data_IF_473576763323
#
_entry.id   IF_473576763323
#
_cell.length_a   1.000
_cell.length_b   1.000
_cell.length_c   1.000
_cell.angle_alpha   90.00
_cell.angle_beta   90.00
_cell.angle_gamma   90.00
#
_symmetry.space_group_name_H-M   'P 1'
#
loop_
_entity.id
_entity.type
_entity.pdbx_description
1 polymer ?
#
# COMPACT_ATOMS: atom_id res chain seq x y z
N UNK A 1 20.55 12.72 15.51
CA UNK A 1 22.28 12.98 15.34
C UNK A 1 22.49 11.85 16.15
N UNK A 2 23.05 10.92 16.01
CA UNK A 2 23.96 9.62 16.64
C UNK A 2 25.30 9.60 16.31
N UNK A 3 26.17 9.74 17.28
CA UNK A 3 27.70 9.81 17.62
C UNK A 3 28.10 8.33 18.18
N UNK A 4 29.01 8.17 17.25
CA UNK A 4 29.63 7.25 17.69
C UNK A 4 31.08 6.99 17.52
N UNK A 5 31.89 6.15 17.86
CA UNK A 5 33.20 6.25 18.41
C UNK A 5 33.75 4.34 17.74
N UNK A 6 34.61 4.68 17.10
CA UNK A 6 36.12 3.32 16.75
C UNK A 6 36.94 2.96 17.22
N UNK A 7 37.38 2.48 17.75
CA UNK A 7 38.90 2.10 18.60
C UNK A 7 39.17 0.47 17.55
N UNK A 8 40.29 1.43 16.56
CA UNK A 8 40.90 0.42 15.89
C UNK A 8 41.60 -0.82 16.62
N UNK A 9 41.04 -1.81 16.86
CA UNK A 9 41.58 -2.88 17.14
C UNK A 9 43.04 -3.57 16.39
N UNK A 10 44.29 -2.79 16.76
CA UNK A 10 45.76 -3.67 16.14
C UNK A 10 45.76 -4.83 16.89
N UNK A 11 45.78 -5.73 16.20
CA UNK A 11 46.43 -7.23 16.11
C UNK A 11 47.90 -7.31 16.73
N UNK A 12 48.00 -7.30 18.19
CA UNK A 12 49.66 -7.41 18.52
C UNK A 12 49.92 -8.84 18.08
N UNK A 13 50.96 -9.20 17.58
CA UNK A 13 52.21 -9.93 17.73
C UNK A 13 53.30 -9.46 18.33
N UNK A 14 54.09 -9.88 19.04
CA UNK A 14 55.25 -9.44 19.68
C UNK A 14 56.31 -9.96 19.36
N UNK A 15 57.64 -10.14 19.19
CA UNK A 15 58.13 -10.29 20.36
C UNK A 15 59.51 -8.87 20.28
N UNK A 16 59.89 -9.08 22.16
CA UNK A 16 60.46 -8.20 22.55
C UNK A 16 61.85 -7.49 22.18
N UNK A 17 62.21 -6.05 22.48
CA UNK A 17 63.98 -5.73 21.82
C UNK A 17 63.56 -4.03 22.86
N UNK A 18 64.20 -3.95 23.45
CA UNK A 18 64.42 -3.05 24.26
C UNK A 18 64.95 -1.64 23.61
N UNK A 19 64.55 -0.64 23.48
CA UNK A 19 65.33 1.12 23.45
C UNK A 19 64.65 2.24 23.68
N UNK A 20 65.10 3.18 24.01
CA UNK A 20 64.88 4.45 24.49
C UNK A 20 63.35 5.04 24.39
N UNK A 21 62.32 5.53 25.29
CA UNK A 21 61.41 6.34 25.12
C UNK A 21 61.89 7.72 24.80
N UNK A 22 61.09 8.62 23.21
CA UNK A 22 60.84 9.53 23.00
C UNK A 22 59.49 9.96 23.68
N UNK A 23 58.71 10.97 24.21
CA UNK A 23 57.67 11.31 24.06
C UNK A 23 57.36 11.24 22.40
N UNK A 24 56.56 10.42 21.96
CA UNK A 24 55.58 10.80 21.20
C UNK A 24 54.08 11.12 21.40
N UNK A 25 54.76 12.93 20.90
CA UNK A 25 53.25 13.84 20.98
C UNK A 25 52.21 13.84 19.99
N UNK A 26 51.44 12.55 20.94
CA UNK A 26 50.01 12.69 20.31
C UNK A 26 49.84 13.79 19.58
N UNK A 27 49.28 14.05 18.35
CA UNK A 27 49.10 15.41 17.57
C UNK A 27 47.05 15.07 18.15
N UNK A 28 46.77 16.17 18.68
CA UNK A 28 45.69 16.96 18.94
C UNK A 28 44.40 15.77 17.70
N UNK A 29 43.63 15.42 18.59
CA UNK A 29 42.30 14.83 17.49
C UNK A 29 41.80 16.27 16.62
N UNK A 30 42.06 15.45 15.58
CA UNK A 30 41.53 16.45 14.39
C UNK A 30 40.00 16.62 14.36
N UNK A 31 39.31 17.91 14.22
CA UNK A 31 38.09 17.89 14.02
C UNK A 31 37.15 17.31 13.80
N UNK A 32 35.99 16.95 14.66
CA UNK A 32 34.97 15.77 14.34
C UNK A 32 34.34 15.57 13.11
N UNK A 33 34.46 14.71 11.90
CA UNK A 33 33.96 14.96 10.59
C UNK A 33 32.63 14.91 10.78
N UNK A 34 31.90 15.81 10.91
CA UNK A 34 30.58 15.54 10.51
C UNK A 34 29.88 15.27 9.37
N UNK A 35 29.13 14.31 8.84
CA UNK A 35 28.33 14.02 7.93
C UNK A 35 26.64 14.48 8.19
N UNK A 36 26.06 14.88 7.09
CA UNK A 36 24.28 15.15 7.13
C UNK A 36 24.06 14.18 6.11
N UNK A 37 22.94 13.61 6.14
CA UNK A 37 21.80 13.20 4.80
C UNK A 37 20.34 13.30 5.15
N UNK A 38 20.20 13.58 4.03
CA UNK A 38 18.93 13.77 4.30
C UNK A 38 17.99 12.30 3.28
N UNK A 39 16.64 11.97 4.00
CA UNK A 39 16.04 11.13 2.83
C UNK A 39 14.72 12.13 2.43
N UNK A 40 14.11 11.45 1.23
CA UNK A 40 13.23 12.09 0.72
C UNK A 40 12.10 11.02 0.48
N UNK A 41 11.10 10.71 0.98
CA UNK A 41 9.97 9.81 0.59
C UNK A 41 8.62 10.28 -0.15
N UNK A 42 8.62 10.13 -1.41
CA UNK A 42 7.90 10.53 -2.49
C UNK A 42 6.48 9.46 -2.39
N UNK A 43 5.25 9.91 -3.22
CA UNK A 43 4.37 8.84 -3.02
C UNK A 43 3.95 9.09 -4.78
N UNK A 44 3.99 7.88 -5.65
CA UNK A 44 3.62 7.70 -6.99
C UNK A 44 2.10 7.55 -6.74
N UNK A 45 1.19 8.64 -7.33
CA UNK A 45 -0.15 8.50 -7.64
C UNK A 45 -0.56 7.88 -9.33
N UNK A 46 -1.81 7.41 -9.08
CA UNK A 46 -2.36 6.56 -10.49
C UNK A 46 -3.66 6.64 -10.08
N UNK A 47 -4.29 6.11 -11.38
CA UNK A 47 -5.69 6.12 -11.48
C UNK A 47 -6.08 5.22 -12.56
N UNK A 48 -7.15 4.20 -11.87
CA UNK A 48 -7.53 3.37 -12.73
C UNK A 48 -9.17 2.97 -12.71
N UNK A 49 -9.97 3.29 -13.84
CA UNK A 49 -11.21 2.84 -14.37
C UNK A 49 -11.59 1.62 -14.59
N UNK A 50 -12.65 1.00 -13.86
CA UNK A 50 -12.87 0.04 -14.00
C UNK A 50 -14.29 0.14 -13.91
N UNK A 51 -14.78 -0.31 -15.32
CA UNK A 51 -16.59 -0.40 -15.80
C UNK A 51 -16.78 -2.15 -15.83
N UNK A 52 -17.82 -1.75 -15.01
CA UNK A 52 -18.55 -3.63 -14.94
C UNK A 52 -19.48 -3.66 -16.06
N UNK A 53 -19.58 -4.17 -16.98
CA UNK A 53 -20.49 -4.44 -18.18
C UNK A 53 -21.69 -5.79 -17.52
N UNK A 54 -22.54 -5.55 -17.44
CA UNK A 54 -23.71 -6.74 -17.32
C UNK A 54 -23.84 -7.53 -16.12
N UNK A 55 -23.72 -6.55 -14.97
CA UNK A 55 -23.78 -6.43 -13.32
C UNK A 55 -24.71 -7.53 -13.05
N UNK A 56 -25.66 -8.34 -13.83
CA UNK A 56 -26.85 -8.73 -13.37
C UNK A 56 -26.31 -10.28 -13.81
N UNK A 57 -25.41 -10.07 -14.77
CA UNK A 57 -25.05 -11.56 -14.28
C UNK A 57 -23.86 -12.22 -13.77
N UNK A 58 -23.49 -11.43 -13.02
CA UNK A 58 -22.23 -11.33 -12.04
C UNK A 58 -23.45 -12.03 -10.60
N UNK A 59 -24.78 -11.42 -10.39
CA UNK A 59 -25.33 -11.80 -9.38
C UNK A 59 -25.28 -13.64 -9.01
N UNK A 60 -24.98 -13.87 -7.52
CA UNK A 60 -25.61 -14.82 -7.26
C UNK A 60 -24.26 -16.53 -7.95
N UNK A 61 -23.15 -15.85 -8.26
CA UNK A 61 -21.71 -16.07 -8.04
C UNK A 61 -21.42 -16.80 -7.13
N UNK A 62 -21.80 -16.56 -6.30
CA UNK A 62 -21.82 -17.33 -5.10
C UNK A 62 -20.06 -16.03 -3.60
N UNK A 63 -20.79 -16.36 -2.58
CA UNK A 63 -19.86 -15.91 -1.75
C UNK A 63 -18.32 -15.64 -1.78
N UNK A 64 -17.37 -15.01 -2.09
CA UNK A 64 -15.68 -14.71 -1.94
C UNK A 64 -15.93 -15.09 -3.60
N UNK A 65 -16.70 -14.95 -4.86
CA UNK A 65 -16.32 -14.90 -6.29
C UNK A 65 -16.23 -13.71 -6.28
N UNK A 66 -15.19 -13.21 -7.01
CA UNK A 66 -15.08 -11.89 -7.81
C UNK A 66 -14.70 -11.74 -9.38
N UNK A 67 -14.83 -10.32 -10.12
CA UNK A 67 -14.88 -10.48 -11.02
C UNK A 67 -13.35 -9.19 -11.00
N UNK A 68 -12.56 -9.18 -12.07
CA UNK A 68 -11.34 -8.36 -11.66
C UNK A 68 -11.33 -7.44 -12.78
N UNK A 69 -10.81 -6.67 -12.07
CA UNK A 69 -9.99 -5.52 -13.55
C UNK A 69 -9.27 -6.13 -14.07
N UNK A 70 -9.24 -5.26 -15.13
CA UNK A 70 -7.28 -4.95 -16.40
C UNK A 70 -6.38 -4.98 -14.68
N UNK A 71 -5.24 -5.51 -15.51
CA UNK A 71 -3.99 -4.98 -14.19
C UNK A 71 -3.45 -3.69 -14.59
N UNK A 72 -2.99 -2.48 -13.73
CA UNK A 72 -2.90 -1.62 -13.85
C UNK A 72 -1.01 -1.12 -12.96
N UNK A 73 -0.58 -0.68 -13.38
CA UNK A 73 0.91 -0.40 -12.68
C UNK A 73 1.06 1.13 -12.03
N UNK A 74 1.26 1.14 -10.66
CA UNK A 74 1.27 2.51 -10.55
C UNK A 74 2.50 2.11 -9.64
N UNK A 75 3.30 3.17 -9.28
CA UNK A 75 4.91 2.96 -8.23
C UNK A 75 5.71 1.70 -8.74
N UNK A 76 6.00 0.97 -9.94
CA UNK A 76 6.29 0.16 -10.25
C UNK A 76 5.76 -1.38 -9.34
N UNK A 77 4.77 -1.39 -9.22
CA UNK A 77 3.76 -2.16 -9.29
C UNK A 77 2.56 -2.32 -9.71
N UNK A 78 2.23 -3.63 -10.29
CA UNK A 78 1.00 -4.22 -10.80
C UNK A 78 0.12 -4.46 -9.82
N UNK A 79 -1.11 -3.75 -10.06
CA UNK A 79 -2.49 -3.62 -8.81
C UNK A 79 -3.59 -4.02 -9.80
N UNK A 80 -4.65 -4.80 -9.26
CA UNK A 80 -5.86 -5.16 -9.58
C UNK A 80 -6.79 -4.57 -8.90
N UNK A 81 -8.31 -4.31 -9.12
CA UNK A 81 -9.53 -4.08 -8.45
C UNK A 81 -10.22 -5.50 -8.10
N UNK A 82 -10.64 -5.88 -7.05
CA UNK A 82 -11.46 -7.19 -7.59
C UNK A 82 -12.91 -6.73 -6.75
N UNK A 83 -14.04 -6.65 -7.41
CA UNK A 83 -15.37 -6.66 -6.86
C UNK A 83 -16.05 -8.02 -6.87
N UNK A 84 -16.54 -7.84 -5.21
CA UNK A 84 -17.21 -9.48 -4.81
C UNK A 84 -18.66 -8.83 -5.02
N UNK A 85 -19.52 -9.89 -5.74
CA UNK A 85 -20.95 -8.85 -6.07
C UNK A 85 -21.72 -9.80 -4.71
N UNK A 86 -21.47 -10.67 -4.54
CA UNK A 86 -22.16 -11.75 -3.30
C UNK A 86 -21.38 -11.38 -2.06
N UNK A 87 -20.42 -10.85 -2.10
CA UNK A 87 -19.48 -10.12 -0.87
C UNK A 87 -18.46 -11.21 -0.85
N UNK A 88 -17.19 -10.33 0.08
CA UNK A 88 -15.92 -11.45 0.38
C UNK A 88 -16.12 -12.90 0.99
N UNK A 89 -17.03 -12.66 2.09
CA UNK A 89 -16.91 -13.47 3.17
C UNK A 89 -18.70 -13.98 3.51
N UNK A 90 -18.45 -15.25 4.46
CA UNK A 90 -20.43 -15.43 4.33
C UNK A 90 -20.48 -14.77 5.94
N UNK A 91 -19.53 -14.25 6.14
CA UNK A 91 -20.03 -13.14 7.68
C UNK A 91 -21.67 -12.48 7.45
N UNK A 92 -21.61 -12.05 6.14
CA UNK A 92 -22.92 -11.06 5.68
C UNK A 92 -24.04 -11.53 4.86
N UNK A 93 -23.48 -12.47 4.72
CA UNK A 93 -24.57 -13.30 3.93
C UNK A 93 -25.16 -12.87 2.65
N UNK A 94 -23.96 -12.46 1.80
CA UNK A 94 -24.19 -11.64 0.86
C UNK A 94 -25.13 -10.86 1.11
N UNK A 95 -25.02 -9.76 2.14
CA UNK A 95 -25.88 -8.69 2.52
C UNK A 95 -25.12 -7.36 1.51
N UNK A 96 -23.74 -7.66 1.45
CA UNK A 96 -23.15 -6.25 0.70
C UNK A 96 -22.22 -6.49 -0.26
N UNK A 97 -22.09 -5.50 -1.51
CA UNK A 97 -20.98 -6.14 -2.54
C UNK A 97 -19.77 -5.37 -1.65
N UNK A 98 -18.41 -6.14 -1.80
CA UNK A 98 -16.84 -5.84 -1.81
C UNK A 98 -16.16 -5.45 -2.50
N UNK A 99 -15.34 -4.54 -2.44
CA UNK A 99 -14.64 -3.90 -3.21
C UNK A 99 -13.24 -3.99 -2.54
N UNK A 100 -12.18 -4.32 -3.28
CA UNK A 100 -10.52 -4.27 -2.92
C UNK A 100 -9.81 -3.83 -4.09
N UNK A 101 -8.36 -3.27 -3.27
CA UNK A 101 -7.29 -3.43 -4.25
C UNK A 101 -6.55 -4.35 -3.89
N UNK A 102 -6.00 -5.13 -5.04
CA UNK A 102 -4.60 -6.29 -4.85
C UNK A 102 -3.62 -5.91 -5.72
N UNK A 103 -2.48 -6.59 -5.03
CA UNK A 103 -1.14 -6.26 -5.61
C UNK A 103 -1.11 -7.36 -6.56
N UNK A 104 -1.18 -7.39 -7.65
CA UNK A 104 -0.90 -7.73 -8.82
C UNK A 104 0.24 -8.79 -9.70
N UNK A 105 1.67 -8.04 -9.07
CA UNK A 105 2.90 -8.21 -9.05
C UNK A 105 3.63 -9.05 -7.95
N UNK A 106 4.57 -9.38 -8.45
CA UNK A 106 5.46 -9.68 -6.64
C UNK A 106 6.14 -8.60 -6.10
N UNK A 107 6.11 -8.39 -4.33
CA UNK A 107 6.75 -7.81 -4.16
C UNK A 107 6.33 -7.98 -2.06
N UNK A 108 6.87 -7.48 -1.80
CA UNK A 108 7.16 -7.25 -0.78
C UNK A 108 7.52 -5.90 0.42
N UNK A 109 5.98 -6.13 1.41
CA UNK A 109 5.74 -5.16 2.05
C UNK A 109 5.54 -3.84 1.66
N UNK A 110 4.65 -4.06 0.45
CA UNK A 110 4.13 -2.96 -0.94
C UNK A 110 3.18 -2.10 0.52
N UNK A 111 3.96 -0.64 0.36
CA UNK A 111 3.03 0.40 0.96
C UNK A 111 2.54 0.99 0.24
N UNK A 112 1.17 1.03 0.06
CA UNK A 112 -0.06 2.10 -0.14
C UNK A 112 -0.64 2.70 0.46
N UNK A 113 -1.31 3.53 -0.19
CA UNK A 113 -2.99 4.62 -0.17
C UNK A 113 -3.77 4.51 -1.35
N UNK A 114 -4.74 4.38 -0.57
CA UNK A 114 -5.95 4.17 -2.10
C UNK A 114 -7.09 5.35 -1.84
N UNK A 115 -7.97 5.21 -2.73
CA UNK A 115 -9.52 5.74 -2.41
C UNK A 115 -10.03 4.46 -3.65
N UNK A 116 -11.32 4.10 -2.96
CA UNK A 116 -11.92 3.64 -4.24
C UNK A 116 -13.52 4.04 -4.13
N UNK A 117 -13.63 4.30 -4.86
CA UNK A 117 -15.08 5.33 -5.74
C UNK A 117 -16.13 4.71 -6.52
N UNK A 118 -16.79 4.59 -6.25
CA UNK A 118 -18.38 4.37 -7.32
C UNK A 118 -18.94 5.08 -7.46
N UNK A 119 -19.52 5.89 -8.74
CA UNK A 119 -19.59 6.65 -9.67
C UNK A 119 -21.17 6.72 -9.55
N UNK A 120 -21.77 7.66 -9.06
CA UNK A 120 -23.13 8.12 -9.14
C UNK A 120 -23.48 8.51 -11.10
N UNK A 121 -24.01 7.80 -11.67
CA UNK A 121 -23.98 7.63 -12.78
C UNK A 121 -25.42 8.79 -13.47
N UNK A 122 -25.90 9.56 -12.12
CA UNK A 122 -27.26 10.54 -13.19
C UNK A 122 -26.79 12.15 -13.13
N UNK A 123 -25.74 12.42 -12.74
CA UNK A 123 -24.61 13.49 -13.20
C UNK A 123 -24.96 14.36 -12.46
N UNK A 124 -25.52 14.01 -10.99
CA UNK A 124 -25.20 14.57 -9.72
C UNK A 124 -23.90 14.62 -8.92
N UNK A 125 -23.00 14.26 -9.45
CA UNK A 125 -21.84 14.01 -9.21
C UNK A 125 -22.12 13.50 -7.60
N UNK A 126 -22.93 12.82 -6.32
CA UNK A 126 -23.14 12.01 -5.82
C UNK A 126 -22.32 10.90 -5.70
N UNK A 127 -21.01 11.03 -6.04
CA UNK A 127 -19.65 9.91 -6.02
C UNK A 127 -19.72 9.38 -4.48
N UNK A 128 -20.14 7.56 -4.35
CA UNK A 128 -20.06 6.97 -3.24
C UNK A 128 -17.90 6.61 -2.93
N UNK A 129 -17.34 7.58 -2.05
CA UNK A 129 -16.23 7.49 -2.01
C UNK A 129 -15.69 6.75 -0.20
N UNK A 130 -14.89 5.90 -0.62
CA UNK A 130 -13.93 5.16 0.64
C UNK A 130 -12.72 5.77 0.45
N UNK A 131 -12.09 6.78 1.13
CA UNK A 131 -10.83 7.48 0.87
C UNK A 131 -10.37 6.84 2.21
N UNK A 132 -8.85 6.83 2.31
CA UNK A 132 -8.05 6.58 3.74
C UNK A 132 -6.82 7.71 3.27
N UNK A 133 -7.04 8.53 2.52
CA UNK A 133 -6.13 10.03 2.21
C UNK A 133 -6.73 11.11 3.65
N UNK A 134 -7.76 10.59 4.18
CA UNK A 134 -8.17 11.81 5.09
C UNK A 134 -8.19 11.35 6.20
N UNK A 135 -7.47 10.09 6.99
CA UNK A 135 -7.25 9.82 8.54
C UNK A 135 -6.17 10.03 8.23
N UNK A 136 -5.98 10.98 9.49
CA UNK A 136 -4.76 11.51 10.32
C UNK A 136 -4.10 9.53 10.53
N UNK A 137 -2.56 9.99 10.08
CA UNK A 137 -1.73 8.98 10.34
C UNK A 137 -1.41 7.44 11.33
N UNK A 138 -2.50 7.93 11.99
CA UNK A 138 -2.39 6.75 13.24
C UNK A 138 -2.39 4.82 12.53
N UNK A 139 -2.17 4.79 10.89
CA UNK A 139 -2.84 3.81 10.45
C UNK A 139 -0.91 3.26 9.81
N UNK A 140 -0.90 4.45 9.06
CA UNK A 140 -0.13 4.51 8.10
C UNK A 140 -0.81 3.96 6.61
N UNK A 141 0.19 4.13 5.63
CA UNK A 141 0.02 3.46 4.08
C UNK A 141 -0.64 1.45 4.53
N UNK A 142 -1.23 1.12 3.80
CA UNK A 142 -1.49 -0.03 3.87
C UNK A 142 -0.16 -0.98 3.36
N UNK A 143 0.02 -2.48 3.99
CA UNK A 143 1.49 -3.08 3.94
C UNK A 143 0.59 -3.97 3.20
N UNK A 144 0.95 -4.55 2.20
CA UNK A 144 0.79 -6.13 1.05
C UNK A 144 2.02 -6.31 0.64
N UNK A 145 1.41 -7.45 1.66
CA UNK A 145 2.74 -8.26 2.06
C UNK A 145 3.49 -9.41 0.92
N UNK A 146 2.56 -9.70 -0.43
CA UNK A 146 2.91 -10.78 -1.09
C UNK A 146 2.01 -10.74 -2.28
N UNK A 147 2.28 -10.74 -3.18
CA UNK A 147 1.25 -11.07 -4.48
C UNK A 147 -0.22 -11.63 -4.81
N UNK A 148 -1.25 -10.95 -4.60
CA UNK A 148 -2.43 -11.45 -4.32
C UNK A 148 -3.20 -10.97 -2.71
N UNK A 149 -1.76 -10.21 -1.63
CA UNK A 149 -2.65 -9.48 -0.88
C UNK A 149 -3.14 -8.58 -1.12
N UNK A 150 -4.63 -8.23 -0.59
CA UNK A 150 -5.58 -7.23 -0.94
C UNK A 150 -5.66 -6.16 0.48
N UNK A 151 -6.45 -5.58 0.15
CA UNK A 151 -6.84 -4.02 1.00
C UNK A 151 -8.08 -3.58 0.57
N UNK A 152 -9.05 -3.26 1.57
CA UNK A 152 -10.56 -3.21 0.80
C UNK A 152 -11.67 -2.93 1.73
N UNK A 153 -12.97 -2.84 1.56
CA UNK A 153 -14.18 -3.01 2.15
C UNK A 153 -14.57 -4.32 1.87
N UNK A 154 -15.11 -4.89 3.35
CA UNK A 154 -16.02 -6.22 3.32
C UNK A 154 -17.38 -5.49 2.74
N UNK A 155 -18.01 -4.82 3.90
CA UNK A 155 -19.59 -4.12 3.49
C UNK A 155 -18.83 -2.34 2.87
N UNK A 156 -18.47 -2.92 1.37
CA UNK A 156 -18.63 -2.03 0.86
C UNK A 156 -19.83 -0.94 0.34
N UNK A 157 -20.75 -1.47 -0.44
CA UNK A 157 -21.87 -0.83 -0.18
C UNK A 157 -23.05 -2.15 -0.27
N UNK A 158 -24.08 -1.67 0.81
CA UNK A 158 -25.40 -2.77 0.50
C UNK A 158 -25.87 -3.24 -0.68
N UNK A 159 -26.11 -4.25 -0.84
CA UNK A 159 -26.11 -4.49 -2.65
C UNK A 159 -27.69 -4.57 -3.09
N UNK A 160 -28.68 -4.36 -2.01
CA UNK A 160 -30.56 -4.03 -1.88
C UNK A 160 -30.08 -2.39 -2.92
N UNK A 161 -29.23 -1.74 -1.86
CA UNK A 161 -29.30 -0.77 -1.60
C UNK A 161 -28.46 -0.15 -3.36
N UNK A 162 -27.92 -0.49 -3.38
CA UNK A 162 -26.73 -0.43 -4.98
C UNK A 162 -27.76 -0.83 -6.04
N UNK A 163 -28.49 -1.89 -6.25
CA UNK A 163 -29.53 -2.18 -7.11
C UNK A 163 -30.74 -1.73 -7.55
N UNK A 164 -30.52 -0.41 -6.66
CA UNK A 164 -32.07 0.22 -6.41
C UNK A 164 -31.44 1.86 -6.48
N UNK A 165 -30.28 1.87 -6.81
CA UNK A 165 -29.53 3.15 -7.08
C UNK A 165 -29.14 3.78 -8.08
N UNK A 166 -28.81 4.99 -8.31
CA UNK A 166 -28.21 5.87 -9.64
C UNK A 166 -26.65 5.48 -10.08
N UNK A 167 -26.43 4.13 -8.78
CA UNK A 167 -24.90 3.56 -9.15
C UNK A 167 -24.78 2.56 -10.57
N UNK A 168 -25.83 1.65 -10.17
CA UNK A 168 -26.27 1.35 -11.22
C UNK A 168 -26.89 1.38 -12.06
N UNK A 169 -26.42 1.90 -13.36
CA UNK A 169 -27.44 2.24 -14.51
C UNK A 169 -27.32 1.50 -16.21
N UNK A 170 -28.45 1.10 -16.81
CA UNK A 170 -27.80 0.43 -17.99
C UNK A 170 -27.35 -1.07 -17.57
N UNK A 171 -27.34 -1.68 -16.73
CA UNK A 171 -26.49 -2.64 -16.03
C UNK A 171 -24.98 -3.05 -16.21
N UNK A 172 -24.85 -1.72 -15.75
CA UNK A 172 -23.09 -1.09 -15.73
C UNK A 172 -23.00 -0.37 -14.49
N UNK A 173 -21.60 -0.60 -14.02
CA UNK A 173 -21.18 0.06 -12.69
C UNK A 173 -20.29 0.58 -13.38
N UNK A 174 -19.78 1.37 -12.75
CA UNK A 174 -18.52 2.12 -13.16
C UNK A 174 -17.29 2.86 -11.67
N UNK A 175 -16.71 2.03 -11.45
CA UNK A 175 -15.40 2.29 -10.27
C UNK A 175 -14.23 3.07 -10.55
#
# INVERSE_FOLDING_TARGET
>A
MGSGRVCGGGTFARPFSSSSSSPHLSAPPGPPTETASTSVTDTVNGSHHFKIDGYSLLKGMGIGKYTASDTFTVGGYDWAIYFYPDGKSLEDGATYVSLFLALASEGTDVRALFELTLLDQSGKERHKVHSHFGRTLEGGPYTLKYRGSMWGYKRFFRRTTLETSEYLKDDCLLL
#
